data_IF_648248703087
#
_entry.id   IF_648248703087
#
_cell.length_a   1.000
_cell.length_b   1.000
_cell.length_c   1.000
_cell.angle_alpha   90.00
_cell.angle_beta   90.00
_cell.angle_gamma   90.00
#
_symmetry.space_group_name_H-M   'P 1'
#
loop_
_entity.id
_entity.type
_entity.pdbx_description
1 polymer ?
#
# COMPACT_ATOMS: atom_id res chain seq x y z
N UNK A 1 -11.00 1.30 -22.30
CA UNK A 1 -9.88 1.21 -21.81
C UNK A 1 -9.76 0.44 -20.56
N UNK A 2 -8.72 -0.42 -19.95
CA UNK A 2 -9.24 -1.18 -18.71
C UNK A 2 -9.82 0.20 -17.38
N UNK A 3 -11.05 0.07 -16.93
CA UNK A 3 -11.00 1.29 -16.67
C UNK A 3 -10.99 1.40 -14.70
N UNK A 4 -10.05 0.93 -14.68
CA UNK A 4 -9.66 0.62 -12.96
C UNK A 4 -8.44 0.26 -12.92
N UNK A 5 -8.03 1.28 -12.58
CA UNK A 5 -6.38 1.11 -11.79
C UNK A 5 -5.74 -0.07 -11.09
N UNK A 6 -6.49 -0.43 -9.94
CA UNK A 6 -6.90 -1.55 -9.25
C UNK A 6 -6.73 -2.62 -9.96
N UNK A 7 -7.58 -2.68 -10.54
CA UNK A 7 -7.92 -4.27 -11.62
C UNK A 7 -6.57 -4.43 -12.54
N UNK A 8 -6.03 -3.57 -12.51
CA UNK A 8 -4.49 -4.00 -13.65
C UNK A 8 -3.24 -3.43 -13.09
N UNK A 9 -3.85 -3.37 -11.56
CA UNK A 9 -2.38 -3.81 -10.72
C UNK A 9 -2.04 -5.10 -11.06
N UNK A 10 -0.60 -5.50 -11.13
CA UNK A 10 0.40 -6.54 -11.28
C UNK A 10 0.26 -7.23 -9.49
N UNK A 11 0.17 -8.52 -9.60
CA UNK A 11 0.50 -9.31 -8.78
C UNK A 11 2.08 -9.33 -7.98
N UNK A 12 2.87 -9.06 -8.94
CA UNK A 12 4.02 -8.95 -8.17
C UNK A 12 4.34 -7.00 -7.28
N UNK A 13 3.75 -6.42 -8.23
CA UNK A 13 3.64 -5.26 -7.16
C UNK A 13 2.90 -5.37 -5.79
N UNK A 14 1.94 -6.06 -5.75
CA UNK A 14 1.11 -6.46 -4.32
C UNK A 14 2.22 -7.27 -3.39
N UNK A 15 2.98 -8.31 -4.18
CA UNK A 15 3.85 -9.35 -3.59
C UNK A 15 5.02 -8.17 -2.79
N UNK A 16 5.29 -7.04 -3.55
CA UNK A 16 6.48 -5.99 -2.88
C UNK A 16 5.96 -5.48 -1.96
N UNK A 17 4.55 -4.61 -1.78
CA UNK A 17 4.29 -4.30 -0.98
C UNK A 17 3.72 -4.88 0.35
N UNK A 18 3.64 -6.29 0.32
CA UNK A 18 3.47 -7.37 1.15
C UNK A 18 4.68 -7.44 1.88
N UNK A 19 6.05 -7.29 1.51
CA UNK A 19 7.34 -7.44 1.83
C UNK A 19 7.70 -6.45 2.45
N UNK A 20 7.54 -5.24 1.88
CA UNK A 20 7.47 -4.13 3.00
C UNK A 20 7.05 -3.63 4.32
N UNK A 21 5.45 -3.97 4.55
CA UNK A 21 4.96 -4.57 5.72
C UNK A 21 5.21 -5.50 6.43
N UNK A 22 5.55 -7.17 6.09
CA UNK A 22 5.98 -7.69 6.78
C UNK A 22 7.24 -8.04 7.07
N UNK A 23 8.11 -8.14 6.10
CA UNK A 23 9.44 -8.00 5.97
C UNK A 23 10.98 -7.17 6.86
N UNK A 24 9.99 -6.06 6.05
CA UNK A 24 10.93 -5.30 6.07
C UNK A 24 10.51 -3.68 7.33
N UNK A 25 9.45 -4.43 7.94
CA UNK A 25 8.70 -3.52 9.43
C UNK A 25 8.54 -2.25 8.79
N UNK A 26 8.32 -1.40 7.30
CA UNK A 26 8.05 -0.46 7.45
C UNK A 26 6.41 -0.38 7.20
N UNK A 27 5.63 0.84 7.62
CA UNK A 27 4.86 1.41 7.56
C UNK A 27 4.08 1.67 6.00
N UNK A 28 3.37 0.52 5.53
CA UNK A 28 2.46 0.71 4.23
C UNK A 28 1.32 1.26 4.22
N UNK A 29 1.18 2.58 3.61
CA UNK A 29 0.22 3.24 3.71
C UNK A 29 -0.57 3.58 2.43
N UNK A 30 -2.15 2.78 2.28
CA UNK A 30 -2.30 2.60 1.05
C UNK A 30 -4.13 3.11 0.38
N UNK A 31 -4.43 3.05 -0.09
CA UNK A 31 -6.25 3.47 -0.22
C UNK A 31 -6.78 1.85 -0.04
N UNK A 32 -8.00 2.20 0.44
CA UNK A 32 -8.82 1.07 1.05
C UNK A 32 -9.44 -0.18 -0.09
N UNK A 33 -9.25 0.38 -1.36
CA UNK A 33 -9.83 -0.69 -2.54
C UNK A 33 -8.46 -1.38 -2.72
N UNK A 34 -7.51 -1.01 -2.65
CA UNK A 34 -5.90 -1.64 -2.83
C UNK A 34 -5.45 -2.75 -2.00
N UNK A 35 -6.59 -2.78 -0.92
CA UNK A 35 -6.65 -3.99 -0.11
C UNK A 35 -6.90 -5.48 0.25
N UNK A 36 -7.51 -5.24 -0.98
CA UNK A 36 -8.10 -7.08 -0.99
C UNK A 36 -7.78 -6.95 -2.48
N UNK A 37 -6.77 -6.67 -3.24
CA UNK A 37 -5.91 -6.80 -4.62
C UNK A 37 -5.19 -8.34 -4.48
N UNK A 38 -5.28 -8.91 -5.08
CA UNK A 38 -4.64 -10.46 -4.74
C UNK A 38 -3.06 -10.31 -5.33
N UNK A 39 -2.13 -10.40 -4.19
CA UNK A 39 -1.26 -11.32 -4.66
C UNK A 39 -0.79 -12.27 -5.54
N UNK A 40 0.82 -13.09 -5.72
CA UNK A 40 0.74 -14.21 -6.22
C UNK A 40 0.76 -14.71 -4.44
N UNK A 41 1.08 -14.41 -3.51
CA UNK A 41 0.77 -15.09 -2.18
C UNK A 41 -0.16 -14.49 -1.58
N UNK A 42 -0.50 -13.61 -0.60
CA UNK A 42 -1.55 -12.98 -0.03
C UNK A 42 -1.79 -11.15 -0.76
N UNK A 43 -2.63 -10.72 0.13
CA UNK A 43 -3.17 -9.71 -0.28
C UNK A 43 -2.58 -8.86 0.89
N UNK A 44 -2.75 -7.29 0.38
CA UNK A 44 -2.38 -6.34 1.67
C UNK A 44 -3.30 -6.42 2.78
N UNK A 45 -4.78 -6.92 3.34
CA UNK A 45 -5.35 -6.92 4.08
C UNK A 45 -4.88 -8.37 5.21
N UNK A 46 -4.94 -9.32 4.51
CA UNK A 46 -3.90 -10.62 5.16
C UNK A 46 -2.84 -9.65 5.62
N UNK A 47 -1.36 -9.36 4.97
CA UNK A 47 -0.75 -9.11 5.57
C UNK A 47 -0.49 -8.13 6.84
N UNK A 48 -1.54 -7.28 6.99
CA UNK A 48 -1.97 -6.32 8.32
C UNK A 48 -2.55 -7.48 8.79
N UNK A 49 -3.62 -8.60 8.93
CA UNK A 49 -4.14 -9.38 9.77
C UNK A 49 -2.49 -10.10 9.89
N UNK A 50 -1.84 -10.54 9.52
CA UNK A 50 -0.29 -11.40 10.07
C UNK A 50 0.58 -10.06 10.88
N UNK A 51 0.50 -9.25 11.02
CA UNK A 51 1.47 -8.06 11.87
C UNK A 51 1.72 -7.01 10.98
N UNK A 52 1.78 -6.82 10.17
CA UNK A 52 2.24 -6.25 9.22
C UNK A 52 1.16 -4.41 9.27
N UNK A 53 2.51 -3.27 9.83
CA UNK A 53 1.85 -2.09 9.67
C UNK A 53 1.72 -1.74 8.23
N UNK A 54 0.17 -2.48 7.87
CA UNK A 54 -0.74 -1.55 6.85
C UNK A 54 -1.42 -0.58 7.31
N UNK A 55 -1.73 0.64 6.78
CA UNK A 55 -2.42 2.00 7.15
C UNK A 55 -3.66 2.24 6.13
N UNK A 56 -4.64 2.27 6.14
CA UNK A 56 -5.57 2.85 4.89
C UNK A 56 -5.69 4.71 5.46
N UNK A 57 -5.07 5.08 4.10
CA UNK A 57 -5.22 6.68 3.86
C UNK A 57 -6.18 7.17 2.66
N UNK A 58 -6.56 8.33 2.89
CA UNK A 58 -7.58 9.21 2.09
C UNK A 58 -6.86 9.90 1.23
N UNK A 59 -5.60 10.04 1.61
CA UNK A 59 -4.87 11.50 0.57
C UNK A 59 -3.55 11.05 1.05
N UNK A 60 -2.52 11.15 0.03
CA UNK A 60 -1.13 11.23 -0.16
C UNK A 60 -0.70 11.91 1.03
N UNK A 61 -1.22 13.41 1.37
CA UNK A 61 -0.69 13.86 3.06
C UNK A 61 -0.31 12.85 4.21
N UNK A 62 -1.41 12.19 4.12
CA UNK A 62 -1.82 11.42 5.44
C UNK A 62 -0.84 10.45 5.64
N UNK A 63 0.20 10.27 4.49
CA UNK A 63 1.38 9.05 4.67
C UNK A 63 2.72 10.46 4.69
N UNK A 64 2.67 11.34 4.97
CA UNK A 64 3.54 12.21 4.95
C UNK A 64 3.35 12.39 6.54
N UNK A 65 2.03 12.56 6.76
CA UNK A 65 2.00 12.91 8.45
C UNK A 65 2.02 11.88 9.14
N UNK A 66 1.90 11.07 8.87
CA UNK A 66 2.57 9.32 9.67
C UNK A 66 3.56 9.16 9.44
N UNK A 67 4.54 9.99 8.39
CA UNK A 67 6.08 9.42 8.74
C UNK A 67 6.24 10.84 9.67
N UNK A 68 6.06 12.14 9.46
CA UNK A 68 6.46 13.05 10.70
C UNK A 68 6.05 12.70 12.02
N UNK A 69 4.50 11.45 12.49
CA UNK A 69 5.16 11.05 13.59
C UNK A 69 5.84 9.98 13.64
N UNK A 70 6.07 9.07 13.26
CA UNK A 70 6.99 8.06 12.80
C UNK A 70 8.11 7.95 12.17
N UNK A 71 9.61 8.88 13.43
CA UNK A 71 10.31 9.09 12.83
C UNK A 71 11.89 8.08 12.46
N UNK A 72 11.54 6.81 13.12
CA UNK A 72 12.45 5.61 13.37
C UNK A 72 11.61 4.98 12.19
N UNK A 73 10.66 4.57 11.88
CA UNK A 73 10.32 3.98 10.38
C UNK A 73 10.21 4.70 9.30
N UNK A 74 10.78 3.52 8.33
CA UNK A 74 10.12 4.15 7.01
C UNK A 74 8.72 3.78 6.66
N UNK A 75 8.20 5.02 5.89
CA UNK A 75 7.19 5.25 5.52
C UNK A 75 6.51 5.22 3.94
N UNK A 76 6.12 4.16 3.32
CA UNK A 76 5.62 4.01 1.74
C UNK A 76 4.44 4.09 1.81
N UNK A 77 4.55 4.96 0.60
CA UNK A 77 3.06 4.96 0.29
C UNK A 77 2.59 4.19 -1.03
N UNK A 78 1.76 2.85 -0.83
CA UNK A 78 1.59 2.09 -2.28
C UNK A 78 0.71 2.84 -3.12
N UNK A 79 1.15 3.77 -4.22
CA UNK A 79 -0.20 4.72 -4.61
C UNK A 79 -0.51 4.03 -6.47
N UNK A 80 -1.42 3.48 -6.13
CA UNK A 80 -2.15 3.01 -7.39
C UNK A 80 -3.49 4.34 -8.11
N UNK A 81 -3.04 4.29 -9.19
CA UNK A 81 -3.88 5.62 -9.87
C UNK A 81 -3.82 5.45 -11.35
N UNK A 82 -4.60 6.17 -12.31
CA UNK A 82 -4.55 6.66 -13.28
C UNK A 82 -3.92 8.11 -13.29
N UNK A 83 -3.47 8.39 -14.29
CA UNK A 83 -2.55 9.74 -14.99
C UNK A 83 -3.10 11.34 -13.98
N UNK A 84 -4.27 10.73 -13.16
CA UNK A 84 -5.15 12.09 -12.51
C UNK A 84 -4.64 12.05 -11.17
N UNK A 85 -3.93 10.82 -10.69
CA UNK A 85 -2.97 11.04 -9.19
C UNK A 85 -1.26 11.76 -9.58
N UNK A 86 -1.38 12.75 -9.85
CA UNK A 86 -0.08 13.36 -10.15
C UNK A 86 0.78 13.07 -8.35
N UNK A 87 1.72 12.69 -8.67
CA UNK A 87 3.05 12.44 -7.55
C UNK A 87 3.11 13.15 -6.37
#
# INVERSE_FOLDING_TARGET
>A
GPGCPVCVTSADLIDQAVALALEHGAILCSFGDMLRVPGNGIDLLTAKARGGDVRIIYSPLDAVTIALENPTKQVVFFAVGFETTPP
#
